data_IF_557222833655
#
_entry.id   IF_557222833655
#
_cell.length_a   1.000
_cell.length_b   1.000
_cell.length_c   1.000
_cell.angle_alpha   90.00
_cell.angle_beta   90.00
_cell.angle_gamma   90.00
#
_symmetry.space_group_name_H-M   'P 1'
#
loop_
_entity.id
_entity.type
_entity.pdbx_description
1 polymer ?
#
# COMPACT_ATOMS: atom_id res chain seq x y z
N UNK A 1 4.78 -10.45 11.76
CA UNK A 1 5.98 -9.40 11.08
C UNK A 1 4.94 -7.83 10.90
N UNK A 2 5.56 -7.08 10.94
CA UNK A 2 4.87 -5.71 10.71
C UNK A 2 5.61 -4.67 10.02
N UNK A 3 5.41 -4.58 8.34
CA UNK A 3 5.76 -3.87 7.52
C UNK A 3 5.36 -2.75 7.82
N UNK A 4 5.75 -1.77 8.64
CA UNK A 4 5.08 -0.57 8.66
C UNK A 4 6.24 0.66 7.67
N UNK A 5 5.13 1.68 7.40
CA UNK A 5 6.05 2.55 6.43
C UNK A 5 6.53 2.93 7.75
N UNK A 6 7.80 3.96 7.46
CA UNK A 6 8.78 4.45 8.69
C UNK A 6 8.19 5.98 9.13
N UNK A 7 8.98 6.37 10.26
CA UNK A 7 8.10 8.00 10.63
C UNK A 7 8.66 9.04 9.37
N UNK A 8 10.29 8.74 8.77
CA UNK A 8 10.92 9.50 7.58
C UNK A 8 9.74 9.64 6.62
N UNK A 9 9.37 8.24 6.07
CA UNK A 9 8.43 8.30 4.98
C UNK A 9 6.91 8.56 5.58
N UNK A 10 6.23 8.63 6.34
CA UNK A 10 5.35 9.19 6.63
C UNK A 10 5.63 10.37 6.66
N UNK A 11 6.21 11.05 7.19
CA UNK A 11 7.13 12.54 7.06
C UNK A 11 6.43 13.54 5.85
N UNK A 12 7.24 12.26 4.35
CA UNK A 12 7.01 12.77 3.15
C UNK A 12 5.51 12.47 2.72
N UNK A 13 4.91 11.77 3.51
CA UNK A 13 3.31 11.32 2.92
C UNK A 13 3.02 12.80 3.24
N UNK A 14 3.18 13.15 4.46
CA UNK A 14 2.26 14.32 4.75
C UNK A 14 2.84 15.49 4.30
N UNK A 15 4.06 15.56 3.50
CA UNK A 15 4.26 16.36 2.44
C UNK A 15 3.32 16.57 1.22
N UNK A 16 2.35 16.09 0.59
CA UNK A 16 1.43 15.88 -0.38
C UNK A 16 0.41 16.74 0.21
N UNK A 17 0.21 17.20 1.75
CA UNK A 17 -0.43 18.16 2.10
C UNK A 17 -0.23 19.89 1.80
N UNK A 18 1.17 20.00 0.65
CA UNK A 18 1.59 21.03 0.71
C UNK A 18 1.40 21.43 -1.13
N UNK A 19 -0.07 20.43 -1.42
CA UNK A 19 -0.29 20.65 -2.93
C UNK A 19 0.48 19.85 -3.81
N UNK A 20 -0.36 19.06 -4.52
CA UNK A 20 0.17 18.23 -5.86
C UNK A 20 -0.09 19.00 -6.76
N UNK A 21 0.94 18.97 -7.61
CA UNK A 21 0.99 20.34 -9.24
C UNK A 21 0.94 18.61 -10.04
N UNK A 22 1.55 17.38 -10.26
CA UNK A 22 1.54 16.69 -10.83
C UNK A 22 1.94 15.36 -10.36
N UNK A 23 1.09 14.48 -10.92
CA UNK A 23 1.13 12.77 -10.49
C UNK A 23 1.76 11.82 -11.77
N UNK A 24 2.94 11.40 -11.99
CA UNK A 24 3.62 10.87 -13.17
C UNK A 24 3.38 8.94 -12.64
N UNK A 25 3.38 8.38 -13.19
CA UNK A 25 3.00 6.82 -13.02
C UNK A 25 4.37 6.26 -14.07
N UNK A 26 4.79 5.40 -13.93
CA UNK A 26 5.88 4.37 -14.35
C UNK A 26 5.48 2.81 -14.30
N UNK A 27 5.48 2.63 -15.67
CA UNK A 27 5.72 0.50 -15.69
C UNK A 27 6.96 0.44 -15.59
N UNK A 28 6.63 -1.11 -15.00
CA UNK A 28 7.91 -2.06 -14.92
C UNK A 28 7.04 -3.24 -15.63
N UNK A 29 7.41 -3.10 -17.41
CA UNK A 29 6.51 -4.69 -18.25
C UNK A 29 5.39 -3.79 -18.55
N UNK A 30 3.99 -4.40 -17.74
CA UNK A 30 2.83 -4.68 -18.38
C UNK A 30 2.06 -3.30 -16.80
N UNK A 31 2.64 -3.77 -15.87
CA UNK A 31 1.98 -2.89 -14.87
C UNK A 31 2.56 -1.60 -13.87
N UNK A 32 2.14 -0.72 -13.76
CA UNK A 32 2.95 0.46 -12.76
C UNK A 32 3.13 -0.44 -11.59
N UNK A 33 4.32 0.29 -11.38
CA UNK A 33 5.31 -0.37 -10.70
C UNK A 33 6.15 0.73 -9.71
N UNK A 34 6.02 2.24 -10.14
CA UNK A 34 6.17 2.90 -9.52
C UNK A 34 5.31 4.68 -9.38
N UNK A 35 5.25 5.48 -8.84
CA UNK A 35 3.82 6.48 -8.67
C UNK A 35 5.19 7.78 -8.00
N UNK A 36 5.03 8.85 -8.62
CA UNK A 36 5.45 9.90 -8.10
C UNK A 36 4.58 11.37 -8.06
N UNK A 37 4.79 11.67 -7.32
CA UNK A 37 3.89 13.23 -6.68
C UNK A 37 4.95 14.26 -6.62
N UNK A 38 4.84 14.99 -7.80
CA UNK A 38 5.71 16.14 -7.89
C UNK A 38 4.65 17.75 -7.26
N UNK A 39 5.87 18.13 -6.07
CA UNK A 39 4.72 18.87 -5.46
C UNK A 39 4.68 20.30 -5.92
N UNK A 40 3.61 21.57 -5.66
CA UNK A 40 3.81 22.72 -6.12
C UNK A 40 5.23 23.50 -5.24
N UNK A 41 5.23 23.20 -4.72
CA UNK A 41 7.06 23.40 -4.05
C UNK A 41 8.29 22.76 -4.59
N UNK A 42 8.33 22.10 -5.95
CA UNK A 42 9.37 21.30 -6.75
C UNK A 42 9.90 20.02 -6.03
N UNK A 43 9.28 19.78 -4.82
CA UNK A 43 9.46 18.25 -3.89
C UNK A 43 8.66 17.38 -4.52
N UNK A 44 9.22 15.78 -4.21
CA UNK A 44 9.08 14.63 -4.93
C UNK A 44 8.24 13.51 -3.91
N UNK A 45 7.41 13.06 -4.21
CA UNK A 45 7.33 12.05 -2.94
C UNK A 45 6.98 11.16 -3.99
N UNK A 46 7.88 9.51 -3.71
CA UNK A 46 7.31 8.53 -5.06
C UNK A 46 7.27 7.40 -3.98
N UNK A 47 6.53 6.71 -4.67
CA UNK A 47 5.53 5.00 -4.13
C UNK A 47 6.40 4.16 -4.76
N UNK A 48 6.79 3.25 -4.14
CA UNK A 48 7.19 1.81 -4.60
C UNK A 48 6.76 1.02 -3.70
N UNK A 49 6.67 -0.54 -4.64
CA UNK A 49 6.67 -1.55 -3.61
C UNK A 49 8.31 -2.21 -3.23
N UNK A 50 8.06 -2.38 -1.63
CA UNK A 50 9.17 -2.94 -0.85
C UNK A 50 9.96 -3.90 -1.91
N UNK A 51 11.07 -3.77 -2.36
CA UNK A 51 11.99 -4.93 -2.62
C UNK A 51 12.74 -5.65 -1.58
N UNK A 52 11.87 -5.79 -0.52
CA UNK A 52 12.61 -6.60 0.40
C UNK A 52 11.71 -8.12 0.71
N UNK A 53 12.75 -9.35 0.88
CA UNK A 53 12.04 -10.60 0.71
C UNK A 53 10.69 -10.94 1.69
N UNK A 54 9.66 -10.34 1.21
CA UNK A 54 8.61 -10.90 1.61
C UNK A 54 8.34 -12.40 1.34
N UNK A 55 8.00 -13.06 2.16
CA UNK A 55 7.99 -14.57 1.95
C UNK A 55 7.19 -14.62 0.65
N UNK A 56 7.32 -15.79 -0.50
CA UNK A 56 6.56 -15.98 -1.41
C UNK A 56 5.20 -16.40 -1.28
N UNK A 57 4.39 -16.07 -0.38
CA UNK A 57 3.19 -16.70 0.38
C UNK A 57 2.33 -14.90 0.49
N UNK A 58 2.96 -13.97 0.37
CA UNK A 58 2.45 -13.07 0.09
C UNK A 58 1.65 -12.39 -1.04
N UNK A 59 0.23 -11.85 -1.36
CA UNK A 59 -0.40 -11.71 -1.97
C UNK A 59 0.05 -9.97 -1.91
N UNK A 60 0.22 -9.66 -1.01
CA UNK A 60 -0.17 -8.24 -0.98
C UNK A 60 1.83 -7.93 -0.48
N UNK A 61 2.35 -6.51 -1.57
CA UNK A 61 3.48 -6.17 -0.75
C UNK A 61 3.11 -5.05 -0.32
N UNK A 62 4.12 -4.40 0.79
CA UNK A 62 4.59 -3.27 1.70
C UNK A 62 4.94 -2.32 0.89
N UNK A 63 4.22 -0.61 0.67
CA UNK A 63 5.27 0.35 0.24
C UNK A 63 6.17 0.70 0.78
N UNK A 64 6.96 1.34 -0.05
CA UNK A 64 8.36 2.30 0.04
C UNK A 64 7.72 3.61 -0.03
N UNK A 65 8.59 5.04 0.42
CA UNK A 65 8.08 6.19 0.23
C UNK A 65 9.24 6.54 0.14
N UNK A 66 9.44 7.60 -1.04
CA UNK A 66 11.19 8.64 -0.86
C UNK A 66 10.78 9.67 -1.75
N UNK A 67 11.74 10.55 -1.36
CA UNK A 67 12.14 11.86 -2.32
C UNK A 67 12.29 11.83 -3.48
N UNK A 68 12.80 10.72 -4.01
CA UNK A 68 13.46 9.94 -5.40
C UNK A 68 12.48 11.11 -6.51
N UNK A 69 13.34 11.90 -7.13
CA UNK A 69 12.75 11.90 -8.50
C UNK A 69 13.26 11.39 -9.91
N UNK A 70 12.65 10.46 -10.42
CA UNK A 70 12.94 9.56 -11.92
C UNK A 70 13.13 10.81 -13.35
N UNK A 71 14.26 10.17 -13.46
CA UNK A 71 14.94 10.96 -14.56
C UNK A 71 14.45 10.35 -16.18
N UNK A 72 13.65 9.02 -16.34
CA UNK A 72 12.60 8.60 -17.39
C UNK A 72 11.63 8.99 -17.73
N UNK A 73 11.27 9.28 -18.90
CA UNK A 73 10.04 9.69 -19.28
C UNK A 73 8.88 8.84 -18.10
N UNK A 74 7.55 9.41 -17.84
CA UNK A 74 6.52 8.50 -17.27
C UNK A 74 5.80 8.20 -18.13
N UNK A 75 4.63 6.92 -18.25
CA UNK A 75 4.22 6.49 -19.32
C UNK A 75 2.75 7.31 -19.04
N UNK A 76 2.52 7.58 -18.22
CA UNK A 76 0.80 8.80 -17.78
C UNK A 76 1.66 9.94 -16.88
N UNK A 77 1.51 11.14 -17.31
CA UNK A 77 1.28 12.32 -16.64
C UNK A 77 -0.44 12.89 -16.03
N UNK A 78 -0.50 12.88 -15.21
CA UNK A 78 -2.26 13.44 -14.41
C UNK A 78 -1.71 14.88 -13.64
N UNK A 79 -2.52 15.61 -14.22
CA UNK A 79 -2.84 17.20 -13.55
C UNK A 79 -2.98 16.86 -11.84
N UNK A 80 -2.29 17.72 -10.96
CA UNK A 80 -2.33 17.58 -9.54
C UNK A 80 -3.69 18.23 -9.33
N UNK A 81 -4.15 19.53 -9.83
CA UNK A 81 -5.21 20.50 -9.44
C UNK A 81 -6.23 19.93 -8.99
N UNK A 82 -7.31 18.77 -9.13
CA UNK A 82 -8.11 18.02 -8.54
C UNK A 82 -7.74 17.30 -7.39
N UNK A 83 -6.30 17.55 -6.63
CA UNK A 83 -5.90 17.31 -5.82
C UNK A 83 -6.27 18.23 -4.29
N UNK A 84 -7.06 18.08 -2.82
CA UNK A 84 -6.80 18.98 -2.46
C UNK A 84 -6.09 18.75 -0.94
N UNK A 85 -5.34 19.78 -0.77
CA UNK A 85 -4.05 19.56 0.40
C UNK A 85 -4.91 19.12 1.93
N UNK A 86 -5.89 19.85 1.81
CA UNK A 86 -6.71 19.89 3.14
C UNK A 86 -7.64 18.23 3.39
N UNK A 87 -7.83 18.05 2.06
CA UNK A 87 -8.44 16.38 2.76
C UNK A 87 -7.63 15.56 3.77
N UNK A 88 -6.69 15.38 3.53
CA UNK A 88 -5.52 14.43 4.17
C UNK A 88 -4.75 13.09 3.25
N UNK A 89 -4.17 12.42 3.90
CA UNK A 89 -3.79 11.15 3.50
C UNK A 89 -4.22 9.83 4.35
N UNK A 90 -4.55 8.76 3.55
CA UNK A 90 -4.27 7.55 4.48
C UNK A 90 -3.57 6.65 3.75
N UNK A 91 -3.18 6.18 5.23
CA UNK A 91 -1.92 4.87 4.50
C UNK A 91 -3.39 3.75 4.72
N UNK A 92 -3.20 3.23 3.66
CA UNK A 92 -3.93 1.76 3.22
C UNK A 92 -3.13 0.45 4.18
N UNK A 93 -3.72 -0.12 5.35
CA UNK A 93 -3.34 -1.28 5.76
C UNK A 93 -3.94 -2.67 5.56
N UNK A 94 -3.31 -3.74 5.34
CA UNK A 94 -4.00 -5.00 5.26
C UNK A 94 -3.25 -5.81 6.11
N UNK A 95 -4.15 -7.11 6.71
CA UNK A 95 -3.41 -7.94 7.43
C UNK A 95 -3.84 -9.22 6.81
N UNK A 96 -2.68 -10.06 7.03
CA UNK A 96 -2.31 -11.59 6.70
C UNK A 96 -2.05 -12.35 8.14
N UNK A 97 -3.01 -13.27 8.62
CA UNK A 97 -2.86 -14.08 9.44
C UNK A 97 -3.15 -15.82 9.17
N UNK A 98 -2.54 -16.37 9.72
CA UNK A 98 -3.06 -17.72 10.01
C UNK A 98 -4.20 -18.20 11.55
N UNK A 99 -4.80 -19.00 11.09
CA UNK A 99 -5.78 -19.47 11.74
C UNK A 99 -5.84 -21.25 11.77
N UNK A 100 -5.44 -21.54 13.18
CA UNK A 100 -5.93 -23.25 13.31
C UNK A 100 -6.98 -23.31 13.05
N UNK A 101 -7.08 -24.69 12.12
CA UNK A 101 -8.30 -25.29 12.17
C UNK A 101 -9.16 -26.19 13.56
N UNK A 102 -7.92 -26.54 14.25
CA UNK A 102 -8.82 -26.85 15.85
C UNK A 102 -7.44 -26.84 16.95
N UNK A 103 -8.05 -26.71 17.97
CA UNK A 103 -7.18 -26.94 18.90
C UNK A 103 -5.44 -27.81 19.07
N UNK A 104 -5.81 -28.85 18.57
CA UNK A 104 -4.42 -29.78 18.13
C UNK A 104 -3.76 -29.01 17.39
N UNK A 105 -4.18 -28.29 16.20
CA UNK A 105 -3.14 -27.64 15.45
C UNK A 105 -2.77 -26.41 16.17
N UNK A 106 -3.45 -25.52 16.60
CA UNK A 106 -3.04 -24.49 17.57
C UNK A 106 -1.48 -25.00 18.56
N UNK A 107 -1.54 -26.30 19.12
CA UNK A 107 -0.83 -26.98 19.88
C UNK A 107 0.42 -27.44 19.16
N UNK A 108 0.37 -27.53 17.98
CA UNK A 108 1.30 -28.02 17.39
C UNK A 108 2.28 -26.53 16.58
N UNK A 109 1.22 -25.25 16.04
CA UNK A 109 1.73 -24.55 15.38
C UNK A 109 2.54 -23.43 16.38
N UNK A 110 2.25 -23.62 17.59
CA UNK A 110 3.01 -23.26 18.96
C UNK A 110 4.29 -23.76 19.43
N UNK A 111 5.72 -23.77 17.95
CA UNK A 111 6.73 -23.86 18.06
C UNK A 111 7.68 -24.75 16.84
N UNK A 112 6.07 -25.40 16.06
CA UNK A 112 6.72 -25.54 14.78
C UNK A 112 6.46 -24.99 13.73
N UNK A 113 7.38 -24.64 12.76
CA UNK A 113 6.64 -24.52 11.03
C UNK A 113 5.81 -24.99 9.94
N UNK A 114 5.87 -26.16 10.24
CA UNK A 114 5.48 -27.38 9.66
C UNK A 114 4.10 -27.98 10.01
N UNK A 115 3.04 -27.80 9.65
CA UNK A 115 1.63 -28.25 10.30
C UNK A 115 0.17 -27.21 9.79
N UNK A 116 -0.76 -27.90 8.85
CA UNK A 116 -1.20 -27.25 8.72
C UNK A 116 -1.77 -25.71 8.73
N UNK A 117 -2.24 -24.92 7.86
CA UNK A 117 -2.54 -23.58 8.29
C UNK A 117 -3.49 -22.84 6.94
N UNK A 118 -4.20 -22.53 7.07
CA UNK A 118 -5.28 -21.56 6.54
C UNK A 118 -4.52 -20.20 6.47
N UNK A 119 -4.19 -19.97 5.65
CA UNK A 119 -3.27 -18.38 5.12
C UNK A 119 -4.85 -17.84 5.14
N UNK A 120 -5.30 -16.87 5.70
CA UNK A 120 -6.45 -15.90 5.68
C UNK A 120 -5.81 -14.30 5.48
N UNK A 121 -6.77 -13.50 4.72
CA UNK A 121 -6.37 -12.25 4.83
C UNK A 121 -8.03 -11.22 4.69
N UNK A 122 -7.81 -10.05 5.13
CA UNK A 122 -8.79 -8.68 5.55
C UNK A 122 -7.83 -8.13 6.19
N UNK A 123 -9.10 -7.41 7.04
CA UNK A 123 -8.59 -5.70 7.65
C UNK A 123 -7.99 -6.12 8.89
N UNK A 124 -6.72 -5.95 9.14
CA UNK A 124 -6.27 -5.16 10.38
C UNK A 124 -7.21 -5.57 11.88
N UNK A 125 -8.32 -4.67 11.81
CA UNK A 125 -9.91 -4.61 12.50
C UNK A 125 -10.07 -6.30 12.97
N UNK A 126 -10.20 -7.21 12.17
CA UNK A 126 -10.99 -8.43 11.82
C UNK A 126 -10.18 -9.61 12.40
N UNK A 127 -9.17 -9.26 12.85
CA UNK A 127 -8.27 -10.40 12.98
C UNK A 127 -8.68 -11.29 13.92
N UNK A 128 -9.05 -12.65 13.73
CA UNK A 128 -9.39 -13.52 14.82
C UNK A 128 -8.67 -13.70 16.26
N UNK A 129 -9.06 -14.07 16.80
CA UNK A 129 -8.55 -14.34 18.41
C UNK A 129 -7.87 -14.98 18.48
N UNK A 130 -8.06 -16.20 17.32
CA UNK A 130 -7.27 -17.60 17.81
C UNK A 130 -6.28 -17.22 16.64
N UNK A 131 -6.04 -16.33 16.16
CA UNK A 131 -4.77 -16.17 14.84
C UNK A 131 -3.73 -16.46 15.75
N UNK A 132 -2.22 -17.07 15.54
CA UNK A 132 -1.10 -17.71 15.78
C UNK A 132 0.02 -16.65 15.05
N UNK A 133 -0.11 -16.23 13.77
CA UNK A 133 0.71 -16.02 13.19
C UNK A 133 -0.14 -14.68 12.22
N UNK A 134 1.08 -13.36 12.72
CA UNK A 134 -0.10 -11.66 12.14
C UNK A 134 1.06 -10.98 11.71
N UNK A 135 1.00 -10.91 10.28
CA UNK A 135 1.53 -9.87 9.34
C UNK A 135 0.62 -8.61 9.56
N UNK A 136 0.74 -6.90 9.71
CA UNK A 136 0.30 -5.79 9.12
C UNK A 136 0.94 -5.09 8.08
N UNK A 137 0.91 -4.90 6.51
CA UNK A 137 1.36 -4.70 6.08
C UNK A 137 0.59 -3.07 5.55
N UNK A 138 1.78 -1.82 5.48
CA UNK A 138 1.18 -0.83 4.93
C UNK A 138 1.14 -0.85 3.45
N UNK A 139 0.28 -1.20 2.48
CA UNK A 139 0.09 -1.58 1.08
C UNK A 139 0.01 -0.57 0.21
N UNK A 140 -0.36 0.88 0.76
CA UNK A 140 -0.68 2.01 -0.24
C UNK A 140 -1.38 2.93 0.76
N UNK A 141 -1.52 3.70 0.04
CA UNK A 141 -2.06 5.71 0.54
C UNK A 141 -3.36 5.44 -0.11
N UNK A 142 -4.45 6.57 0.11
CA UNK A 142 -5.50 7.22 -0.04
C UNK A 142 -5.11 8.38 -0.17
N UNK A 143 -5.51 9.55 -1.27
CA UNK A 143 -5.73 10.68 -1.13
C UNK A 143 -6.97 11.10 -1.53
N UNK A 144 -7.50 11.91 -1.04
CA UNK A 144 -8.86 12.46 -1.13
C UNK A 144 -8.84 13.90 -2.51
N UNK A 145 -9.56 13.89 -3.41
CA UNK A 145 -9.98 14.86 -4.50
C UNK A 145 -10.45 15.63 -3.83
N UNK A 146 -10.89 17.09 -4.42
CA UNK A 146 -11.62 18.24 -4.42
C UNK A 146 -12.90 17.81 -4.48
N UNK A 147 -13.10 16.95 -5.50
CA UNK A 147 -14.71 16.42 -5.87
C UNK A 147 -14.64 15.17 -4.56
N UNK A 148 -14.31 15.04 -3.84
CA UNK A 148 -14.40 13.98 -2.72
C UNK A 148 -14.35 12.19 -2.95
N UNK A 149 -14.00 12.39 -4.03
CA UNK A 149 -13.80 11.16 -5.23
C UNK A 149 -11.94 10.90 -4.24
N UNK A 150 -11.82 9.53 -3.88
CA UNK A 150 -10.47 9.08 -3.53
C UNK A 150 -9.59 8.50 -4.42
N UNK A 151 -8.32 8.99 -4.34
CA UNK A 151 -7.55 8.68 -5.01
C UNK A 151 -6.58 7.51 -4.48
N UNK A 152 -6.54 6.22 -5.19
CA UNK A 152 -5.84 5.20 -4.57
C UNK A 152 -4.39 4.80 -5.14
N UNK A 153 -3.42 4.77 -4.46
CA UNK A 153 -2.23 4.02 -4.82
C UNK A 153 -1.79 2.50 -3.44
N UNK A 154 -2.32 1.47 -4.42
CA UNK A 154 -2.00 0.35 -3.25
C UNK A 154 -1.30 -0.69 -4.30
N UNK A 155 -0.73 -1.62 -3.76
CA UNK A 155 -0.36 -2.75 -3.88
C UNK A 155 -1.10 -3.64 -4.48
N UNK A 156 -0.17 -4.14 -6.15
CA UNK A 156 -1.59 -5.18 -6.60
C UNK A 156 -1.19 -6.54 -5.90
N UNK A 157 -1.93 -7.66 -6.38
CA UNK A 157 -1.68 -9.02 -6.33
C UNK A 157 -0.53 -9.09 -6.81
N UNK A 158 -0.30 -8.68 -7.93
CA UNK A 158 1.18 -8.96 -9.14
C UNK A 158 2.25 -8.36 -8.32
N UNK A 159 3.59 -9.34 -8.01
CA UNK A 159 4.87 -9.01 -7.47
C UNK A 159 5.17 -7.73 -7.92
N UNK A 160 5.22 -6.59 -7.15
CA UNK A 160 5.83 -5.23 -7.83
C UNK A 160 5.66 -4.28 -8.43
N UNK A 161 3.67 -4.67 -8.68
CA UNK A 161 3.04 -3.67 -9.46
C UNK A 161 1.86 -2.85 -8.52
N UNK A 162 1.55 -1.84 -8.61
CA UNK A 162 0.66 -0.71 -8.27
C UNK A 162 -0.70 -0.95 -8.74
N UNK A 163 -1.59 -0.68 -7.88
CA UNK A 163 -2.90 -0.49 -8.18
C UNK A 163 -3.11 1.37 -8.52
N UNK A 164 -4.10 1.61 -9.06
CA UNK A 164 -3.62 3.33 -9.24
C UNK A 164 -5.24 3.51 -9.74
N UNK A 165 -5.84 4.21 -8.73
CA UNK A 165 -7.26 4.67 -9.05
C UNK A 165 -7.51 5.32 -10.60
N UNK A 166 -8.17 5.15 -11.25
CA UNK A 166 -8.79 6.05 -12.25
C UNK A 166 -8.03 5.54 -13.67
N UNK A 167 -7.23 4.66 -13.68
CA UNK A 167 -5.92 4.41 -14.71
C UNK A 167 -6.47 2.92 -15.49
N UNK A 168 -6.47 3.10 -16.62
CA UNK A 168 -7.32 1.97 -17.57
C UNK A 168 -6.41 0.88 -17.74
N UNK A 169 -5.59 0.72 -16.80
CA UNK A 169 -4.19 -0.87 -17.15
C UNK A 169 -4.58 -1.35 -15.78
N UNK A 170 -5.03 -0.78 -14.39
CA UNK A 170 -4.85 -1.45 -13.23
C UNK A 170 -5.98 -2.40 -13.19
N UNK A 171 -6.13 -3.69 -12.86
CA UNK A 171 -7.60 -4.07 -12.49
C UNK A 171 -8.27 -3.20 -11.18
N UNK A 172 -9.51 -3.92 -11.24
CA UNK A 172 -10.26 -3.22 -10.15
C UNK A 172 -9.57 -3.71 -8.63
N UNK A 173 -9.17 -2.59 -8.24
CA UNK A 173 -9.04 -2.46 -6.62
C UNK A 173 -10.23 -2.82 -5.38
N UNK A 174 -10.15 -3.85 -5.04
CA UNK A 174 -11.29 -4.59 -3.80
C UNK A 174 -10.46 -3.12 -2.62
N UNK A 175 -11.48 -2.40 -2.37
CA UNK A 175 -11.28 -1.38 -1.47
C UNK A 175 -11.47 -1.82 0.43
N UNK A 176 -12.27 -2.70 0.10
CA UNK A 176 -12.87 -3.21 1.31
C UNK A 176 -11.57 -4.34 2.28
N UNK A 177 -10.75 -4.72 1.83
CA UNK A 177 -9.56 -5.07 2.44
C UNK A 177 -8.59 -4.10 2.95
N UNK A 178 -8.70 -3.32 2.49
CA UNK A 178 -8.33 -2.33 3.72
C UNK A 178 -8.64 -1.62 4.57
N UNK A 179 -8.01 -1.52 6.05
CA UNK A 179 -8.04 -0.44 6.97
C UNK A 179 -7.23 0.96 6.56
N UNK A 180 -7.83 1.93 7.07
CA UNK A 180 -7.24 3.31 6.73
C UNK A 180 -6.89 4.08 7.97
N UNK A 181 -5.93 4.27 8.05
CA UNK A 181 -5.27 5.61 9.58
C UNK A 181 -4.76 6.53 8.36
N UNK A 182 -5.62 7.88 8.92
CA UNK A 182 -4.76 8.81 8.54
C UNK A 182 -3.11 9.06 8.90
N UNK A 183 -2.87 9.72 8.00
CA UNK A 183 -1.19 10.29 8.34
C UNK A 183 -0.99 11.56 9.13
N UNK A 184 -0.93 11.55 10.56
CA UNK A 184 -0.95 12.89 11.75
C UNK A 184 0.23 13.14 11.80
#
# INVERSE_FOLDING_TARGET
>A
MHFEISKEEKTLLLSLSLGIEKIKIYKSGLYPSVVSFILINGKTVTIRIKEEYVAHWFEVFPITVSEQNLSVSPEIELDGSDFSPELGVNILSKSEWTVAANAEDKSKMAGETLGAMVQSEGLASEIPSNANNQATLHAGIEITKKSGMPFIVASSMFPYALYISDCSFSEQIDEAIYDRAQVC
#
